data_IF_363863938464
#
_entry.id   IF_363863938464
#
_cell.length_a   1.000
_cell.length_b   1.000
_cell.length_c   1.000
_cell.angle_alpha   90.00
_cell.angle_beta   90.00
_cell.angle_gamma   90.00
#
_symmetry.space_group_name_H-M   'P 1'
#
loop_
_entity.id
_entity.type
_entity.pdbx_description
1 polymer ?
#
# COMPACT_ATOMS: atom_id res chain seq x y z
N UNK A 1 71.92 -46.23 -14.64
CA UNK A 1 70.54 -46.85 -14.58
C UNK A 1 70.10 -46.21 -13.35
N UNK A 2 68.88 -45.33 -13.54
CA UNK A 2 68.01 -45.38 -12.48
C UNK A 2 68.18 -44.39 -11.62
N UNK A 3 67.75 -42.88 -10.88
CA UNK A 3 66.74 -43.02 -10.50
C UNK A 3 66.30 -41.50 -10.61
N UNK A 4 65.35 -41.18 -10.92
CA UNK A 4 64.11 -40.12 -11.35
C UNK A 4 63.71 -39.48 -10.16
N UNK A 5 63.83 -38.66 -9.43
CA UNK A 5 62.95 -38.01 -8.01
C UNK A 5 62.29 -36.47 -8.93
N UNK A 6 61.24 -36.53 -9.06
CA UNK A 6 60.63 -35.30 -9.35
C UNK A 6 59.05 -35.31 -8.24
N UNK A 7 59.37 -34.26 -7.34
CA UNK A 7 58.32 -34.34 -6.56
C UNK A 7 57.05 -33.75 -7.12
N UNK A 8 55.97 -34.35 -6.91
CA UNK A 8 54.52 -34.13 -7.10
C UNK A 8 54.13 -32.40 -6.38
N UNK A 9 53.99 -32.05 -7.18
CA UNK A 9 53.06 -30.52 -6.71
C UNK A 9 51.56 -30.81 -6.14
N UNK A 10 51.44 -30.87 -5.55
CA UNK A 10 49.69 -30.63 -4.74
C UNK A 10 49.52 -29.05 -4.54
N UNK A 11 49.35 -28.37 -5.60
CA UNK A 11 48.00 -27.27 -5.19
C UNK A 11 46.60 -27.45 -4.91
N UNK A 12 46.41 -27.78 -3.56
CA UNK A 12 44.90 -27.80 -2.90
C UNK A 12 44.61 -26.22 -2.73
N UNK A 13 43.81 -26.12 -3.78
CA UNK A 13 42.88 -24.80 -3.85
C UNK A 13 42.09 -25.16 -3.31
N UNK A 14 41.35 -24.30 -2.14
CA UNK A 14 40.08 -24.36 -1.06
C UNK A 14 38.90 -23.47 -2.70
N UNK A 15 38.15 -24.79 -3.22
CA UNK A 15 37.12 -24.23 -3.82
C UNK A 15 36.44 -23.06 -3.40
N UNK A 16 36.70 -21.78 -3.45
CA UNK A 16 35.61 -20.66 -2.94
C UNK A 16 34.76 -20.96 -3.91
N UNK A 17 34.07 -21.85 -2.97
CA UNK A 17 32.02 -21.69 -3.33
C UNK A 17 31.84 -20.33 -2.93
N UNK A 18 31.80 -19.32 -4.15
CA UNK A 18 30.67 -17.90 -3.74
C UNK A 18 29.88 -18.68 -4.38
N UNK A 19 29.35 -19.18 -3.03
CA UNK A 19 27.72 -19.01 -3.17
C UNK A 19 27.00 -17.85 -2.94
N UNK A 20 27.46 -16.72 -3.87
CA UNK A 20 26.50 -15.97 -4.62
C UNK A 20 25.53 -16.51 -4.70
N UNK A 21 24.28 -16.45 -3.91
CA UNK A 21 23.28 -16.17 -3.73
C UNK A 21 22.67 -15.23 -4.61
N UNK A 22 22.72 -15.42 -5.88
CA UNK A 22 22.05 -14.47 -6.85
C UNK A 22 21.24 -13.45 -5.97
N UNK A 23 21.50 -12.69 -5.45
CA UNK A 23 20.12 -11.66 -4.80
C UNK A 23 19.62 -11.11 -6.60
N UNK A 24 18.33 -11.43 -6.08
CA UNK A 24 17.38 -11.18 -7.83
C UNK A 24 17.37 -9.64 -7.64
N UNK A 25 18.34 -9.30 -8.70
CA UNK A 25 18.18 -7.33 -8.82
C UNK A 25 16.54 -7.11 -8.65
N UNK A 26 16.63 -5.69 -7.54
CA UNK A 26 15.30 -6.07 -7.21
C UNK A 26 15.25 -4.13 -7.89
N UNK A 27 14.11 -3.86 -8.35
CA UNK A 27 13.59 -2.28 -8.97
C UNK A 27 12.18 -1.94 -7.50
N UNK A 28 12.59 -1.08 -6.84
CA UNK A 28 11.52 -0.35 -6.25
C UNK A 28 11.22 0.77 -7.17
N UNK A 29 10.10 0.88 -7.26
CA UNK A 29 9.21 2.06 -7.82
C UNK A 29 8.32 2.80 -7.21
N UNK A 30 8.66 4.20 -6.66
CA UNK A 30 7.82 5.18 -5.75
C UNK A 30 7.76 6.69 -6.67
N UNK A 31 7.36 7.41 -5.51
CA UNK A 31 7.40 8.94 -5.76
C UNK A 31 8.23 9.25 -7.08
N UNK A 32 9.66 9.26 -7.27
CA UNK A 32 10.51 9.83 -7.90
C UNK A 32 9.87 9.57 -9.32
N UNK A 33 9.46 7.99 -9.85
CA UNK A 33 8.66 6.94 -10.93
C UNK A 33 7.35 7.54 -11.30
N UNK A 34 7.08 8.94 -10.54
CA UNK A 34 5.67 9.29 -10.85
C UNK A 34 4.60 8.39 -10.40
N UNK A 35 4.49 7.74 -9.93
CA UNK A 35 3.48 6.51 -8.69
C UNK A 35 2.69 7.84 -7.94
N UNK A 36 1.57 8.17 -8.21
CA UNK A 36 0.83 9.22 -7.35
C UNK A 36 0.54 8.93 -5.88
N UNK A 37 0.68 9.40 -4.80
CA UNK A 37 0.49 9.31 -3.47
C UNK A 37 -1.30 8.89 -3.32
N UNK A 38 -1.40 7.85 -2.26
CA UNK A 38 -3.04 7.71 -1.87
C UNK A 38 -2.91 8.47 -1.04
N UNK A 39 -2.98 10.27 -1.29
CA UNK A 39 -2.89 11.47 -0.08
C UNK A 39 -4.68 12.04 -0.71
N UNK A 40 -5.55 11.83 0.39
CA UNK A 40 -6.38 12.25 0.83
C UNK A 40 -7.49 12.49 1.85
N UNK A 41 -6.66 13.70 3.05
CA UNK A 41 -7.76 14.64 3.85
C UNK A 41 -9.05 14.53 3.20
N UNK A 42 -9.64 13.83 3.40
CA UNK A 42 -11.56 14.02 2.61
C UNK A 42 -11.97 14.20 4.38
N UNK A 43 -12.82 15.61 4.09
CA UNK A 43 -13.49 15.84 5.08
C UNK A 43 -14.85 15.40 4.79
N UNK A 44 -15.79 14.82 5.54
CA UNK A 44 -17.29 14.73 4.77
C UNK A 44 -18.02 15.29 6.04
N UNK A 45 -18.88 16.40 5.52
CA UNK A 45 -19.41 17.01 6.22
C UNK A 45 -21.18 15.82 6.67
N UNK A 46 -21.40 15.81 7.85
CA UNK A 46 -22.47 14.93 8.18
C UNK A 46 -23.83 15.83 8.72
N UNK A 47 -24.55 15.97 8.00
CA UNK A 47 -26.02 16.48 8.43
C UNK A 47 -26.41 16.30 9.59
N UNK A 48 -27.23 16.78 10.06
CA UNK A 48 -27.87 17.19 11.37
C UNK A 48 -29.06 16.04 11.34
N UNK A 49 -29.50 15.80 10.19
CA UNK A 49 -30.35 14.63 10.36
C UNK A 49 -30.16 13.50 9.56
N UNK A 50 -28.55 13.42 9.54
CA UNK A 50 -27.87 12.65 8.63
C UNK A 50 -28.11 10.70 9.33
N UNK A 51 -28.83 9.78 8.37
CA UNK A 51 -28.51 8.56 9.12
C UNK A 51 -27.96 7.47 8.25
N UNK A 52 -27.60 6.81 9.50
CA UNK A 52 -26.45 5.97 8.84
C UNK A 52 -26.92 4.99 7.41
N UNK A 53 -26.33 5.21 6.51
CA UNK A 53 -27.06 4.40 5.40
C UNK A 53 -27.24 5.56 4.05
N UNK A 54 -27.42 6.61 4.29
CA UNK A 54 -27.79 8.32 3.71
C UNK A 54 -26.39 7.77 2.34
N UNK A 55 -26.80 8.66 1.39
CA UNK A 55 -25.74 8.83 0.46
C UNK A 55 -24.69 10.06 1.23
N UNK A 56 -23.91 9.68 1.05
CA UNK A 56 -22.55 10.89 1.47
C UNK A 56 -21.63 10.89 0.03
N UNK A 57 -21.44 12.43 0.00
CA UNK A 57 -20.16 12.81 -1.13
C UNK A 57 -18.83 12.95 -1.05
N UNK A 58 -17.94 12.37 -1.70
CA UNK A 58 -16.43 13.63 -1.40
C UNK A 58 -16.42 14.80 -1.61
N UNK A 59 -16.35 15.71 -1.41
CA UNK A 59 -16.46 16.74 -1.73
C UNK A 59 -15.29 17.18 -2.98
N UNK A 60 -14.11 16.77 -2.67
CA UNK A 60 -13.47 16.40 -3.25
C UNK A 60 -13.03 15.29 -4.35
N UNK A 61 -14.38 14.37 -4.29
CA UNK A 61 -14.43 13.27 -5.40
C UNK A 61 -13.27 12.54 -5.51
N UNK A 62 -12.63 12.33 -4.91
CA UNK A 62 -11.37 11.57 -4.64
C UNK A 62 -11.73 9.99 -3.74
N UNK A 63 -12.82 9.81 -3.29
CA UNK A 63 -13.04 8.73 -2.72
C UNK A 63 -14.59 8.43 -3.17
N UNK A 64 -14.78 7.18 -3.55
CA UNK A 64 -16.54 6.78 -3.48
C UNK A 64 -16.49 6.34 -1.92
N UNK A 65 -17.48 7.54 -1.63
CA UNK A 65 -18.06 6.88 0.00
C UNK A 65 -19.82 6.56 0.02
N UNK A 66 -19.22 5.18 0.89
CA UNK A 66 -20.68 4.74 1.55
C UNK A 66 -20.98 4.45 2.93
N UNK A 67 -21.90 4.74 3.08
CA UNK A 67 -22.22 4.64 4.90
C UNK A 67 -23.07 3.74 5.21
N UNK A 68 -23.34 2.84 6.27
CA UNK A 68 -23.85 1.66 6.61
C UNK A 68 -23.85 1.17 7.99
N UNK A 69 -24.85 0.92 8.76
CA UNK A 69 -24.95 0.60 10.22
C UNK A 69 -26.11 1.21 10.96
N UNK A 70 -26.05 1.49 12.31
CA UNK A 70 -27.17 1.60 12.98
C UNK A 70 -26.92 2.71 13.34
N UNK A 71 -28.47 3.55 13.96
CA UNK A 71 -28.28 5.09 14.63
C UNK A 71 -27.18 5.08 15.47
N UNK A 72 -26.38 4.56 16.27
CA UNK A 72 -25.67 4.39 17.45
C UNK A 72 -23.75 4.46 16.80
N UNK A 73 -23.82 3.23 15.88
CA UNK A 73 -22.77 3.05 15.14
C UNK A 73 -22.70 3.14 13.97
N UNK A 74 -21.84 4.08 13.29
CA UNK A 74 -21.87 4.29 11.69
C UNK A 74 -20.71 4.00 10.88
N UNK A 75 -20.34 2.96 10.01
CA UNK A 75 -19.44 2.66 9.26
C UNK A 75 -19.27 3.47 7.83
N UNK A 76 -18.56 4.10 7.44
CA UNK A 76 -17.83 5.09 6.21
C UNK A 76 -16.54 4.19 5.94
N UNK A 77 -17.49 3.72 4.03
CA UNK A 77 -16.59 3.09 3.58
C UNK A 77 -16.11 4.12 2.92
N UNK A 78 -14.18 4.19 2.70
CA UNK A 78 -13.78 4.95 1.58
C UNK A 78 -12.90 4.03 0.58
N UNK A 79 -13.79 4.20 -0.78
CA UNK A 79 -12.56 3.22 -1.99
C UNK A 79 -11.85 4.18 -2.79
N UNK A 80 -10.82 4.06 -3.12
CA UNK A 80 -10.13 4.67 -4.33
C UNK A 80 -9.33 3.67 -5.23
N UNK A 81 -9.12 4.23 -6.44
CA UNK A 81 -8.22 3.22 -7.41
C UNK A 81 -7.30 3.86 -7.56
N UNK A 82 -5.76 3.79 -7.06
CA UNK A 82 -4.69 4.56 -7.68
C UNK A 82 -3.97 3.84 -8.64
N UNK A 83 -3.69 4.24 -10.07
CA UNK A 83 -3.08 4.06 -11.07
C UNK A 83 -1.58 4.24 -10.63
N UNK A 84 -0.80 3.12 -10.37
CA UNK A 84 0.46 3.35 -9.64
C UNK A 84 1.39 3.41 -11.21
N UNK A 85 1.43 2.56 -12.18
CA UNK A 85 2.30 2.29 -13.26
C UNK A 85 1.42 2.12 -14.16
N UNK A 86 1.83 3.23 -15.64
CA UNK A 86 1.19 3.17 -17.24
C UNK A 86 1.63 2.20 -17.71
N UNK A 87 0.80 1.45 -18.12
CA UNK A 87 1.26 0.87 -19.78
C UNK A 87 2.51 1.52 -20.28
N UNK A 88 2.62 3.06 -20.55
CA UNK A 88 3.44 3.64 -21.55
C UNK A 88 5.03 3.98 -20.88
N UNK A 89 4.88 3.45 -19.42
CA UNK A 89 5.68 4.04 -18.67
C UNK A 89 6.97 2.92 -19.20
N UNK A 90 6.80 1.38 -19.32
CA UNK A 90 7.57 0.24 -19.55
C UNK A 90 8.24 0.89 -20.68
N UNK A 91 7.60 1.66 -21.68
CA UNK A 91 8.62 2.04 -22.95
C UNK A 91 9.64 2.89 -22.62
N UNK A 92 9.32 3.75 -21.64
CA UNK A 92 10.62 5.01 -21.31
C UNK A 92 11.25 4.54 -20.44
N UNK A 93 11.23 3.13 -19.89
CA UNK A 93 12.00 2.43 -18.87
C UNK A 93 12.78 1.26 -18.90
N UNK A 94 14.37 1.47 -19.28
CA UNK A 94 14.66 0.29 -19.96
C UNK A 94 15.36 -0.59 -18.69
N UNK A 95 15.28 0.07 -17.38
CA UNK A 95 15.25 -0.84 -16.37
C UNK A 95 14.06 -2.01 -15.97
N UNK A 96 12.94 -1.64 -16.38
CA UNK A 96 11.56 -2.49 -16.48
C UNK A 96 11.64 -3.25 -17.55
N UNK A 97 12.66 -3.67 -18.59
CA UNK A 97 12.73 -4.75 -19.98
C UNK A 97 12.58 -6.16 -19.25
N UNK A 98 13.65 -6.26 -18.16
CA UNK A 98 13.72 -7.57 -17.47
C UNK A 98 12.57 -8.10 -16.37
N UNK A 99 11.80 -6.98 -15.76
CA UNK A 99 11.00 -6.90 -14.85
C UNK A 99 10.32 -8.03 -15.39
N UNK A 100 9.48 -9.42 -14.53
CA UNK A 100 8.76 -10.37 -13.91
C UNK A 100 7.74 -10.89 -13.71
N UNK A 101 7.44 -10.18 -12.42
CA UNK A 101 6.71 -10.17 -11.12
C UNK A 101 7.30 -9.13 -9.95
N UNK A 102 6.00 -8.20 -9.53
CA UNK A 102 5.94 -7.81 -8.22
C UNK A 102 6.06 -8.86 -7.16
N UNK A 103 7.60 -8.56 -6.23
CA UNK A 103 6.97 -9.10 -4.82
C UNK A 103 7.08 -8.04 -3.80
N UNK A 104 6.67 -7.60 -3.94
CA UNK A 104 5.43 -6.06 -2.97
C UNK A 104 5.35 -5.39 -3.48
N UNK A 105 4.05 -4.68 -2.65
CA UNK A 105 3.73 -3.53 -2.52
C UNK A 105 3.93 -3.10 -1.47
N UNK A 106 4.77 -2.13 -0.72
CA UNK A 106 4.94 -1.53 0.09
C UNK A 106 4.37 0.19 -0.14
N UNK A 107 3.43 0.38 1.37
CA UNK A 107 2.66 1.15 1.78
C UNK A 107 3.17 1.98 2.67
N UNK A 108 4.20 3.35 2.56
CA UNK A 108 4.63 4.34 3.12
C UNK A 108 3.59 5.13 3.49
N UNK A 109 3.38 4.95 4.88
CA UNK A 109 2.15 5.64 5.69
C UNK A 109 2.70 6.88 6.55
N UNK A 110 2.78 8.23 5.97
CA UNK A 110 3.77 9.15 6.42
C UNK A 110 2.19 9.95 7.16
N UNK A 111 1.09 9.98 7.44
CA UNK A 111 0.01 10.37 8.38
C UNK A 111 -1.09 9.06 8.10
N UNK A 112 -1.90 9.21 9.19
CA UNK A 112 -3.06 8.65 9.76
C UNK A 112 -4.10 9.08 11.06
N UNK A 113 -4.82 9.25 10.78
CA UNK A 113 -6.01 9.63 11.60
C UNK A 113 -7.75 9.93 11.14
N UNK A 114 -8.57 9.86 12.29
CA UNK A 114 -9.73 9.86 12.18
C UNK A 114 -9.92 11.09 13.05
N UNK A 115 -10.48 12.10 12.47
CA UNK A 115 -11.06 13.19 13.90
C UNK A 115 -12.38 14.13 13.19
N UNK A 116 -12.60 14.85 13.49
CA UNK A 116 -14.12 15.87 13.53
C UNK A 116 -13.62 16.84 13.03
N UNK A 117 -14.06 17.07 11.42
CA UNK A 117 -13.45 17.97 10.80
C UNK A 117 -14.02 19.43 10.97
N UNK A 118 -15.02 19.58 12.22
CA UNK A 118 -15.45 20.74 12.36
C UNK A 118 -14.33 21.27 13.77
N UNK A 119 -13.84 20.49 14.90
CA UNK A 119 -13.60 20.87 15.92
C UNK A 119 -11.95 20.44 15.98
N UNK A 120 -11.53 19.64 14.94
CA UNK A 120 -10.01 19.43 14.56
C UNK A 120 -9.70 18.30 16.02
N UNK A 121 -10.55 18.21 16.71
CA UNK A 121 -9.94 16.97 17.53
C UNK A 121 -9.98 15.27 16.60
N UNK A 122 -9.06 14.79 17.36
CA UNK A 122 -9.09 13.42 17.42
C UNK A 122 -10.66 12.78 17.39
N UNK A 123 -11.18 11.41 16.82
CA UNK A 123 -12.05 10.75 16.93
C UNK A 123 -11.33 9.28 17.06
N UNK A 124 -11.72 8.57 18.27
CA UNK A 124 -11.67 7.32 18.75
C UNK A 124 -12.88 6.32 18.18
N UNK A 125 -12.35 6.00 16.84
CA UNK A 125 -13.17 5.08 15.94
C UNK A 125 -13.53 4.08 16.96
N UNK A 126 -14.81 3.25 16.67
CA UNK A 126 -15.23 1.96 17.25
C UNK A 126 -14.36 0.97 16.15
N UNK A 127 -13.90 1.35 15.30
CA UNK A 127 -12.88 0.53 14.50
C UNK A 127 -12.29 1.00 13.40
N UNK A 128 -11.02 0.33 12.86
CA UNK A 128 -10.59 0.85 11.28
C UNK A 128 -9.82 -0.18 10.80
N UNK A 129 -10.10 -0.23 9.35
CA UNK A 129 -9.59 -1.68 8.57
C UNK A 129 -9.29 -0.83 6.90
N UNK A 130 -7.93 -0.88 6.95
CA UNK A 130 -7.75 -0.32 5.77
C UNK A 130 -7.31 -2.08 4.56
N UNK A 131 -7.66 -1.67 3.39
CA UNK A 131 -7.43 -2.34 2.55
C UNK A 131 -6.52 -2.43 1.59
N UNK A 132 -5.52 -2.90 0.92
CA UNK A 132 -5.06 -2.69 -0.17
C UNK A 132 -5.02 -4.62 -1.25
N UNK A 133 -5.27 -4.65 -1.83
CA UNK A 133 -5.56 -5.51 -2.69
C UNK A 133 -6.44 -6.59 -2.20
N UNK A 134 -7.27 -6.09 -1.51
CA UNK A 134 -7.80 -6.85 -0.39
C UNK A 134 -7.60 -7.31 0.89
N UNK A 135 -6.14 -7.28 1.23
CA UNK A 135 -5.62 -7.44 2.33
C UNK A 135 -5.37 -6.27 3.41
N UNK A 136 -5.14 -6.66 4.31
CA UNK A 136 -5.69 -5.39 5.41
C UNK A 136 -4.22 -4.68 5.37
N UNK A 137 -3.95 -3.81 5.17
CA UNK A 137 -2.73 -2.81 5.96
C UNK A 137 -2.61 -1.51 6.50
N UNK A 138 -4.38 -1.15 7.39
CA UNK A 138 -4.33 -0.65 8.03
C UNK A 138 -5.45 -1.29 9.41
N UNK A 139 -4.81 -1.28 10.51
CA UNK A 139 -6.09 -1.45 11.79
C UNK A 139 -6.00 -0.30 12.77
N UNK A 140 -6.80 -0.42 13.21
CA UNK A 140 -7.35 0.67 14.81
C UNK A 140 -6.14 0.77 15.60
N UNK A 141 -5.27 -0.17 15.53
CA UNK A 141 -4.10 -0.07 16.58
C UNK A 141 -3.40 0.56 15.56
N UNK A 142 -2.98 0.78 14.65
CA UNK A 142 -2.02 1.70 13.75
C UNK A 142 -2.54 2.86 13.75
N UNK A 143 -3.78 3.57 14.37
CA UNK A 143 -3.51 4.77 14.91
C UNK A 143 -2.62 5.39 16.29
N UNK A 144 -2.81 4.61 17.07
CA UNK A 144 -1.59 4.70 18.10
C UNK A 144 0.05 4.83 17.45
N UNK A 145 -0.10 4.47 16.71
CA UNK A 145 1.47 4.19 15.88
C UNK A 145 1.83 5.94 15.03
N UNK A 146 3.47 5.94 15.84
CA UNK A 146 3.60 7.83 15.40
C UNK A 146 4.05 7.49 13.79
N UNK A 147 3.56 7.55 12.76
CA UNK A 147 4.66 7.57 11.49
C UNK A 147 5.76 8.52 11.24
N UNK A 148 6.75 7.85 10.43
CA UNK A 148 6.02 7.37 9.05
C UNK A 148 6.22 5.85 9.47
N UNK A 149 5.67 4.79 9.12
CA UNK A 149 5.35 3.51 8.75
C UNK A 149 5.12 2.59 7.37
N UNK A 150 5.70 1.48 7.20
CA UNK A 150 5.58 1.06 6.20
C UNK A 150 4.56 -0.18 6.24
N UNK A 151 3.62 -0.71 5.36
CA UNK A 151 2.75 -1.94 5.02
C UNK A 151 3.05 -2.74 3.72
N UNK A 152 3.47 -3.75 3.93
CA UNK A 152 3.97 -4.79 2.87
C UNK A 152 3.00 -5.43 2.54
N UNK A 153 2.34 -5.44 1.39
CA UNK A 153 1.43 -6.47 0.47
C UNK A 153 2.42 -7.47 0.03
N UNK A 154 2.22 -8.48 0.22
CA UNK A 154 2.91 -9.85 -0.58
C UNK A 154 2.08 -11.10 -0.71
N UNK A 155 2.57 -12.06 -1.26
CA UNK A 155 2.32 -13.42 -1.84
C UNK A 155 0.78 -13.05 -2.89
N UNK A 156 -0.30 -13.81 -2.32
CA UNK A 156 -1.24 -14.50 -3.16
C UNK A 156 -2.02 -13.00 -3.48
N UNK A 157 -2.02 -11.69 -2.89
CA UNK A 157 -2.72 -10.69 -3.15
C UNK A 157 -2.68 -10.24 -4.36
N UNK A 158 -1.00 -10.21 -4.74
CA UNK A 158 -0.63 -9.44 -6.05
C UNK A 158 0.10 -10.32 -6.78
N UNK A 159 -0.33 -11.59 -6.90
CA UNK A 159 0.11 -12.31 -7.63
C UNK A 159 -0.18 -12.26 -9.31
N UNK A 160 -1.72 -11.36 -9.15
CA UNK A 160 -2.87 -11.20 -10.47
C UNK A 160 -1.56 -10.08 -11.05
N UNK A 161 -0.86 -9.13 -10.37
CA UNK A 161 -0.11 -7.93 -10.63
C UNK A 161 1.17 -8.72 -11.76
N UNK A 162 1.62 -10.04 -11.29
CA UNK A 162 2.22 -11.24 -12.37
C UNK A 162 2.48 -11.08 -14.18
N UNK A 163 1.05 -11.41 -14.02
CA UNK A 163 0.42 -11.22 -15.44
C UNK A 163 0.28 -9.42 -16.02
N UNK A 164 -0.09 -8.38 -15.55
CA UNK A 164 -0.09 -7.17 -15.53
C UNK A 164 1.35 -6.87 -15.59
N UNK A 165 2.36 -6.49 -15.50
CA UNK A 165 3.62 -6.75 -15.73
C UNK A 165 4.04 -6.75 -16.40
N UNK A 166 4.07 -8.51 -16.56
CA UNK A 166 4.34 -9.22 -18.08
C UNK A 166 3.43 -8.99 -19.30
N UNK A 167 2.70 -8.37 -19.09
CA UNK A 167 1.89 -7.99 -20.35
C UNK A 167 2.03 -6.34 -20.60
N UNK A 168 2.76 -5.64 -19.69
CA UNK A 168 2.75 -4.15 -19.66
C UNK A 168 1.96 -3.28 -19.57
N UNK A 169 0.45 -4.10 -19.16
CA UNK A 169 -0.51 -3.41 -18.83
C UNK A 169 -0.63 -2.16 -17.33
N UNK A 170 -1.03 -1.34 -17.28
CA UNK A 170 -1.59 0.01 -16.54
C UNK A 170 -1.75 -1.24 -14.65
N UNK A 171 -1.02 -1.14 -14.15
CA UNK A 171 -1.16 -1.00 -12.50
C UNK A 171 -1.82 -0.58 -12.13
N UNK A 172 -2.72 -0.80 -11.42
CA UNK A 172 -3.75 -0.40 -10.25
C UNK A 172 -3.76 -1.01 -8.94
N UNK A 173 -3.55 0.07 -8.03
CA UNK A 173 -3.96 -0.29 -6.46
C UNK A 173 -5.34 -0.04 -5.76
N UNK A 174 -5.89 -1.11 -5.81
CA UNK A 174 -7.30 -0.55 -4.72
C UNK A 174 -7.25 -0.46 -3.65
N UNK A 175 -7.56 0.59 -3.05
CA UNK A 175 -7.88 1.05 -2.08
C UNK A 175 -8.99 1.30 -1.12
N UNK A 176 -9.26 0.30 -0.09
CA UNK A 176 -10.41 0.36 0.62
C UNK A 176 -10.27 0.83 2.23
N UNK A 177 -10.67 1.88 2.32
CA UNK A 177 -10.66 2.13 4.35
C UNK A 177 -12.07 2.18 4.80
N UNK A 178 -12.12 1.35 5.55
CA UNK A 178 -13.36 1.87 6.71
C UNK A 178 -13.44 2.07 7.90
N UNK A 179 -13.76 2.95 8.50
CA UNK A 179 -14.12 3.83 9.52
C UNK A 179 -15.56 3.40 10.15
N UNK A 180 -15.19 2.68 11.34
CA UNK A 180 -16.66 2.63 12.14
C UNK A 180 -17.02 4.18 13.26
N UNK A 181 -17.81 4.87 13.87
CA UNK A 181 -17.60 5.83 14.55
C UNK A 181 -18.88 5.23 15.74
N UNK A 182 -18.60 6.06 16.23
CA UNK A 182 -19.92 6.14 17.17
C UNK A 182 -20.08 7.44 17.30
N UNK A 183 -22.08 7.23 17.09
CA UNK A 183 -23.01 8.58 16.29
C UNK A 183 -23.78 8.91 17.97
N UNK A 184 -23.59 8.69 18.65
CA UNK A 184 -24.47 8.64 20.40
C UNK A 184 -23.31 9.27 20.90
N UNK A 185 -24.06 10.62 22.55
CA UNK A 185 -24.79 10.77 22.32
C UNK A 185 -25.28 11.69 21.22
N UNK A 186 -24.31 12.27 20.51
CA UNK A 186 -24.63 13.26 19.50
C UNK A 186 -23.12 12.69 18.61
N UNK A 187 -24.15 13.10 17.05
CA UNK A 187 -22.88 12.28 15.71
C UNK A 187 -21.93 12.85 16.02
N UNK A 188 -20.49 13.22 14.89
CA UNK A 188 -19.33 14.16 14.64
C UNK A 188 -20.39 15.08 13.86
N UNK A 189 -20.35 16.37 13.74
CA UNK A 189 -20.62 17.26 12.64
C UNK A 189 -19.95 16.69 11.47
N UNK A 190 -18.54 16.42 11.13
CA UNK A 190 -17.77 16.21 9.92
C UNK A 190 -16.47 15.15 10.53
N UNK A 191 -16.91 14.15 9.52
CA UNK A 191 -15.87 12.84 10.04
C UNK A 191 -14.64 13.61 8.85
N UNK A 192 -13.44 13.58 9.29
CA UNK A 192 -12.18 13.30 8.29
C UNK A 192 -11.26 12.43 8.62
N UNK A 193 -10.60 11.93 7.24
CA UNK A 193 -10.29 10.89 7.06
C UNK A 193 -8.83 11.25 6.47
N UNK A 194 -7.83 11.09 7.65
CA UNK A 194 -6.31 12.01 7.17
C UNK A 194 -5.61 10.80 6.79
N UNK A 195 -5.66 10.47 5.56
CA UNK A 195 -4.80 9.35 5.16
C UNK A 195 -3.92 9.98 3.75
N UNK A 196 -2.48 10.10 4.13
CA UNK A 196 -1.31 9.88 3.64
C UNK A 196 -0.25 9.14 2.93
N UNK A 197 -0.62 8.03 2.30
CA UNK A 197 0.48 7.17 2.23
C UNK A 197 1.40 7.25 0.45
N UNK A 198 2.25 6.89 0.29
CA UNK A 198 3.42 6.67 -1.29
C UNK A 198 3.21 5.00 -0.98
N UNK A 199 2.80 4.56 -2.08
CA UNK A 199 2.72 3.37 -2.34
C UNK A 199 4.35 2.99 -3.24
N UNK A 200 4.84 1.97 -2.88
CA UNK A 200 5.89 1.87 -3.78
C UNK A 200 6.06 0.34 -4.38
N UNK A 201 6.30 -0.24 -5.65
CA UNK A 201 6.12 -1.18 -6.06
C UNK A 201 7.54 -2.06 -6.00
N UNK A 202 7.65 -2.85 -5.43
CA UNK A 202 9.03 -3.87 -5.46
C UNK A 202 8.83 -4.71 -6.49
N UNK A 203 9.72 -5.12 -7.96
CA UNK A 203 10.03 -5.77 -8.78
C UNK A 203 11.00 -6.06 -8.69
N UNK A 204 10.39 -8.04 -8.85
CA UNK A 204 11.93 -8.77 -9.44
C UNK A 204 11.93 -9.10 -10.78
N UNK A 205 13.22 -9.58 -11.00
CA UNK A 205 13.58 -10.06 -12.43
C UNK A 205 14.16 -11.14 -12.42
#
# INVERSE_FOLDING_TARGET
MSHRLLAAFVLAAPLFGCEQISELTELSLGKEDGIPPISGSTTLDVPQDFQCGDPIEDPEKKYTVTTSGTADACTFSFRQDVLALKASDYANRPEMEGARFVKSVDIDVNKLGVRDGATGMELAPIDLNGKAFGTTILTKEDLARTPPYTKSVTGQPIESLKSIIAQKQDVVIPIDVVVVVNMAPTPPAKIALDFDAQPNIVVGF
#
